data_IF_666804205242
#
_entry.id   IF_666804205242
#
_cell.length_a   1.000
_cell.length_b   1.000
_cell.length_c   1.000
_cell.angle_alpha   90.00
_cell.angle_beta   90.00
_cell.angle_gamma   90.00
#
_symmetry.space_group_name_H-M   'P 1'
#
loop_
_entity.id
_entity.type
_entity.pdbx_description
1 polymer ?
#
# COMPACT_ATOMS: atom_id res chain seq x y z
N UNK A 1 9.86 12.21 -15.01
CA UNK A 1 9.23 11.16 -15.73
C UNK A 1 9.64 9.71 -14.63
N UNK A 2 11.19 9.61 -14.48
CA UNK A 2 11.31 8.32 -13.53
C UNK A 2 10.67 7.90 -13.15
N UNK A 3 10.44 8.69 -11.93
CA UNK A 3 9.18 8.12 -10.75
C UNK A 3 8.05 7.49 -10.90
N UNK A 4 7.05 8.35 -12.21
CA UNK A 4 6.40 7.26 -12.71
C UNK A 4 6.61 6.15 -13.12
N UNK A 5 7.33 6.15 -13.92
CA UNK A 5 7.87 4.68 -14.58
C UNK A 5 8.17 3.55 -13.46
N UNK A 6 8.73 3.44 -12.67
CA UNK A 6 9.38 2.96 -11.35
C UNK A 6 7.40 2.48 -11.01
N UNK A 7 6.81 3.79 -10.37
CA UNK A 7 5.72 2.80 -9.73
C UNK A 7 5.02 2.53 -10.62
N UNK A 8 4.71 2.47 -12.39
CA UNK A 8 4.34 1.76 -12.90
C UNK A 8 4.60 0.30 -13.41
N UNK A 9 5.95 0.15 -13.28
CA UNK A 9 6.77 -1.36 -13.08
C UNK A 9 6.54 -2.16 -11.84
N UNK A 10 6.55 -1.52 -10.54
CA UNK A 10 6.85 -2.02 -9.48
C UNK A 10 5.84 -3.33 -9.33
N UNK A 11 4.43 -3.26 -9.72
CA UNK A 11 3.75 -4.59 -9.39
C UNK A 11 4.40 -6.00 -10.35
N UNK A 12 4.76 -5.67 -11.48
CA UNK A 12 5.38 -6.86 -12.17
C UNK A 12 6.43 -7.32 -11.60
N UNK A 13 7.78 -6.13 -10.88
CA UNK A 13 9.01 -6.57 -10.18
C UNK A 13 8.38 -7.18 -8.77
N UNK A 14 7.55 -7.19 -8.36
CA UNK A 14 6.57 -7.24 -6.96
C UNK A 14 6.29 -9.05 -7.71
N UNK A 15 5.77 -8.93 -8.61
CA UNK A 15 5.44 -10.29 -9.17
C UNK A 15 6.22 -11.27 -9.38
N UNK A 16 7.33 -10.72 -10.10
CA UNK A 16 8.42 -11.21 -10.00
C UNK A 16 9.16 -11.94 -8.75
N UNK A 17 9.61 -10.90 -8.16
CA UNK A 17 10.43 -11.25 -7.08
C UNK A 17 9.10 -12.23 -5.92
N UNK A 18 8.50 -12.16 -5.98
CA UNK A 18 7.18 -12.99 -5.41
C UNK A 18 7.38 -14.61 -5.74
N UNK A 19 7.32 -14.96 -7.18
CA UNK A 19 7.35 -16.19 -7.86
C UNK A 19 8.95 -16.72 -7.67
N UNK A 20 10.08 -15.80 -8.04
CA UNK A 20 11.28 -16.08 -7.02
C UNK A 20 11.39 -16.53 -5.42
N UNK A 21 10.47 -15.85 -5.03
CA UNK A 21 10.79 -16.60 -3.34
C UNK A 21 9.90 -17.74 -3.05
N UNK A 22 8.95 -17.67 -3.89
CA UNK A 22 7.94 -19.16 -4.00
C UNK A 22 8.60 -20.40 -4.26
N UNK A 23 9.65 -20.26 -5.46
CA UNK A 23 10.09 -21.37 -6.33
C UNK A 23 11.45 -21.94 -5.77
N UNK A 24 12.30 -20.82 -5.21
CA UNK A 24 13.43 -21.31 -4.69
C UNK A 24 13.57 -21.23 -3.19
N UNK A 25 12.72 -20.60 -2.44
CA UNK A 25 12.67 -20.75 -1.10
C UNK A 25 11.35 -21.73 -0.52
N UNK A 26 9.98 -21.75 -1.25
CA UNK A 26 8.59 -22.55 -0.68
C UNK A 26 7.99 -20.95 0.09
N UNK A 27 8.47 -19.62 0.01
CA UNK A 27 7.84 -18.65 1.04
C UNK A 27 6.89 -17.77 0.52
N UNK A 28 6.12 -19.09 -0.09
CA UNK A 28 4.35 -19.03 -0.55
C UNK A 28 3.74 -17.89 0.63
N UNK A 29 4.09 -18.13 1.86
CA UNK A 29 3.01 -17.68 2.62
C UNK A 29 3.87 -16.33 3.27
N UNK A 30 5.20 -15.74 3.44
CA UNK A 30 5.49 -15.00 3.88
C UNK A 30 5.83 -13.61 2.81
N UNK A 31 5.95 -14.59 1.56
CA UNK A 31 6.01 -13.83 0.09
C UNK A 31 5.38 -12.39 -0.26
N UNK A 32 4.16 -12.97 -0.11
CA UNK A 32 3.34 -12.27 -0.67
C UNK A 32 3.54 -10.46 0.58
N UNK A 33 4.39 -10.47 1.28
CA UNK A 33 4.26 -9.13 2.37
C UNK A 33 5.30 -8.18 0.64
N UNK A 34 5.82 -9.10 -0.19
CA UNK A 34 6.40 -8.35 -1.23
C UNK A 34 5.50 -7.12 -2.23
N UNK A 35 4.49 -7.61 -1.73
CA UNK A 35 3.11 -6.85 -2.61
C UNK A 35 2.73 -5.07 -2.11
N UNK A 36 3.03 -5.26 -0.33
CA UNK A 36 3.27 -3.90 -0.10
C UNK A 36 4.27 -3.09 -0.53
N UNK A 37 5.17 -3.21 -1.25
CA UNK A 37 6.20 -2.27 -2.41
C UNK A 37 5.66 -1.59 -3.07
N UNK A 38 4.42 -1.91 -3.94
CA UNK A 38 3.15 -1.34 -4.83
C UNK A 38 2.80 0.00 -4.23
N UNK A 39 1.63 -0.09 -3.12
CA UNK A 39 1.30 0.60 -2.24
C UNK A 39 2.61 2.03 -1.40
N UNK A 40 3.65 1.49 -1.08
CA UNK A 40 4.78 2.30 -0.78
C UNK A 40 5.92 2.61 -1.69
N UNK A 41 5.83 2.48 -2.52
CA UNK A 41 6.45 3.46 -3.52
C UNK A 41 5.44 4.28 -4.53
N UNK A 42 3.95 4.24 -4.76
CA UNK A 42 3.27 5.00 -4.73
C UNK A 42 3.29 6.14 -4.13
N UNK A 43 3.30 5.69 -2.60
CA UNK A 43 2.54 6.92 -1.47
C UNK A 43 4.67 7.57 -1.75
N UNK A 44 5.35 7.43 -1.83
CA UNK A 44 6.74 8.33 -1.64
C UNK A 44 6.80 8.88 -3.20
N UNK A 45 6.22 8.53 -4.22
CA UNK A 45 5.70 9.39 -5.46
C UNK A 45 4.75 10.70 -5.09
N UNK A 46 3.91 10.26 -4.70
CA UNK A 46 3.37 11.23 -4.38
C UNK A 46 2.70 12.63 -3.42
N UNK A 47 4.12 11.56 -2.17
CA UNK A 47 4.98 12.63 -1.30
C UNK A 47 5.88 14.15 -1.96
N UNK A 48 6.54 13.14 -2.43
CA UNK A 48 7.92 14.09 -3.26
C UNK A 48 6.73 15.06 -3.79
N UNK A 49 5.48 15.32 -4.20
CA UNK A 49 4.91 16.40 -4.96
C UNK A 49 4.48 17.32 -4.27
N UNK A 50 4.59 18.64 -5.15
CA UNK A 50 4.39 19.74 -3.83
C UNK A 50 2.84 19.82 -3.95
N UNK A 51 1.86 18.35 -4.55
CA UNK A 51 0.74 18.79 -4.23
C UNK A 51 0.18 18.51 -2.74
N UNK A 52 0.10 19.00 -1.59
CA UNK A 52 -0.38 18.80 -0.35
C UNK A 52 -1.75 17.99 -0.47
N UNK A 53 -2.92 18.19 -1.22
CA UNK A 53 -3.89 17.28 -1.20
C UNK A 53 -3.49 15.70 -1.50
N UNK A 54 -2.73 15.85 -2.63
CA UNK A 54 -2.52 14.06 -2.51
C UNK A 54 -1.67 13.83 -1.89
N UNK A 55 -0.79 14.61 -1.15
CA UNK A 55 0.09 13.85 -0.06
C UNK A 55 -0.50 13.19 0.84
N UNK A 56 -2.01 14.32 1.64
CA UNK A 56 -2.72 13.65 2.92
C UNK A 56 -3.71 12.31 2.06
N UNK A 57 -3.94 12.93 0.93
CA UNK A 57 -4.50 11.31 0.59
C UNK A 57 -3.83 10.04 0.92
N UNK A 58 -2.32 9.95 0.06
CA UNK A 58 -1.40 8.87 0.07
C UNK A 58 -1.27 8.67 1.41
N UNK A 59 -1.02 9.65 2.21
CA UNK A 59 -0.77 9.24 4.26
C UNK A 59 -1.82 8.89 4.41
N UNK A 60 -2.87 9.04 4.43
CA UNK A 60 -4.29 8.03 5.10
C UNK A 60 -4.30 7.15 5.07
N UNK A 61 -3.75 6.41 3.62
CA UNK A 61 -3.59 5.34 2.58
C UNK A 61 -2.78 4.28 3.31
N UNK A 62 -1.90 4.93 3.64
CA UNK A 62 -0.36 4.05 4.61
C UNK A 62 -0.80 3.59 6.28
N UNK A 63 -1.54 4.92 6.64
CA UNK A 63 -2.27 4.70 8.05
C UNK A 63 -3.36 4.02 7.59
N UNK A 64 -4.58 3.77 7.38
CA UNK A 64 -5.15 2.53 7.33
C UNK A 64 -4.57 1.36 7.02
N UNK A 65 -3.51 1.43 6.28
CA UNK A 65 -2.81 -0.14 6.21
C UNK A 65 -2.29 -1.00 7.12
N UNK A 66 -1.41 0.41 7.86
CA UNK A 66 -0.74 -0.08 9.01
C UNK A 66 -1.79 -0.53 10.42
N UNK A 67 -2.66 0.23 10.42
CA UNK A 67 -3.72 0.10 11.25
C UNK A 67 -4.63 -1.25 10.86
N UNK A 68 -4.89 -1.55 9.83
CA UNK A 68 -5.34 -2.90 9.53
C UNK A 68 -4.50 -4.40 9.72
N UNK A 69 -3.02 -3.93 9.42
CA UNK A 69 -2.29 -5.16 10.03
C UNK A 69 -2.75 -5.00 11.45
N UNK A 70 -2.53 -4.23 12.28
CA UNK A 70 -2.71 -4.19 13.86
C UNK A 70 -3.55 -4.96 13.93
N UNK A 71 -4.89 -4.42 13.77
CA UNK A 71 -6.12 -4.29 14.06
C UNK A 71 -6.27 -6.32 13.55
N UNK A 72 -5.69 -6.69 12.51
CA UNK A 72 -5.67 -8.24 12.25
C UNK A 72 -4.51 -8.94 12.68
N UNK A 73 -3.80 -8.34 13.26
CA UNK A 73 -3.03 -9.44 13.91
C UNK A 73 -3.14 -9.57 15.47
N UNK A 74 -3.28 -8.11 16.21
CA UNK A 74 -3.75 -8.24 17.60
C UNK A 74 -5.23 -8.36 18.03
N UNK A 75 -6.04 -8.69 17.30
CA UNK A 75 -7.46 -9.00 17.71
C UNK A 75 -8.13 -9.70 16.77
N UNK A 76 -7.15 -10.36 15.73
CA UNK A 76 -7.99 -10.75 14.48
C UNK A 76 -9.14 -10.61 13.59
N UNK A 77 -9.17 -9.32 13.81
CA UNK A 77 -9.82 -8.27 12.97
C UNK A 77 -9.91 -8.06 11.68
N UNK A 78 -9.52 -9.27 11.28
CA UNK A 78 -9.40 -8.93 9.70
C UNK A 78 -10.84 -8.90 8.85
N UNK A 79 -11.76 -9.59 9.22
CA UNK A 79 -13.27 -9.16 8.90
C UNK A 79 -13.75 -7.79 8.95
N UNK A 80 -13.85 -7.60 10.01
CA UNK A 80 -14.30 -5.92 10.60
C UNK A 80 -12.63 -4.69 10.42
N UNK A 81 -11.95 -5.39 10.12
CA UNK A 81 -10.48 -4.18 10.07
C UNK A 81 -10.94 -4.12 8.65
N UNK A 82 -11.13 -4.42 7.70
CA UNK A 82 -11.15 -3.77 6.41
C UNK A 82 -12.73 -2.10 6.51
N UNK A 83 -12.82 -2.06 7.64
CA UNK A 83 -13.50 -0.59 7.64
C UNK A 83 -12.63 0.38 7.89
N UNK A 84 -11.66 0.44 8.19
CA UNK A 84 -10.69 1.18 8.02
C UNK A 84 -10.28 2.21 7.07
N UNK A 85 -10.23 1.29 5.84
CA UNK A 85 -10.25 1.75 3.94
C UNK A 85 -11.13 2.55 3.93
N UNK A 86 -11.84 2.78 4.20
CA UNK A 86 -13.20 4.06 3.62
C UNK A 86 -12.64 5.36 4.51
N UNK A 87 -12.00 5.60 5.40
CA UNK A 87 -11.14 6.79 5.55
C UNK A 87 -10.61 7.40 4.49
N UNK A 88 -10.49 6.71 3.38
CA UNK A 88 -9.96 7.17 2.28
C UNK A 88 -10.12 8.00 1.54
N UNK A 89 -11.56 7.57 0.87
CA UNK A 89 -12.49 8.42 -0.08
C UNK A 89 -12.90 9.00 0.99
N UNK A 90 -13.21 9.37 2.36
CA UNK A 90 -13.73 9.62 3.02
C UNK A 90 -12.96 11.86 3.06
N UNK A 91 -11.56 11.03 3.34
CA UNK A 91 -10.65 12.22 3.50
C UNK A 91 -10.48 12.76 2.57
N UNK A 92 -10.51 12.14 1.05
CA UNK A 92 -10.23 12.92 0.11
C UNK A 92 -11.46 13.41 -0.46
N UNK A 93 -12.33 13.17 -0.58
CA UNK A 93 -13.25 13.90 -0.76
C UNK A 93 -13.43 15.02 0.16
N UNK A 94 -13.22 15.32 1.39
CA UNK A 94 -13.11 16.55 2.20
C UNK A 94 -11.60 17.50 1.73
N UNK A 95 -10.76 16.58 1.36
CA UNK A 95 -9.60 17.55 0.65
C UNK A 95 -9.87 17.94 -0.43
N UNK A 96 -10.45 17.54 -1.41
CA UNK A 96 -10.82 17.55 -2.57
C UNK A 96 -12.17 19.17 -3.10
N UNK A 97 -13.24 18.69 -2.12
CA UNK A 97 -14.48 20.01 -1.98
C UNK A 97 -13.20 21.18 -1.70
#
# INVERSE_FOLDING_TARGET
>A
MLKRKIVAVTPLVATLVFLLLGFIWEAWHPGWIVFLSIPIVGTIEKITRKNMKAKITSLTFLFCLITFFILGFAWGAWHPGWLVFFLIPIVSTLVYS
#
